data_IF_002106204196
#
_entry.id   IF_002106204196
#
_cell.length_a   1.000
_cell.length_b   1.000
_cell.length_c   1.000
_cell.angle_alpha   90.00
_cell.angle_beta   90.00
_cell.angle_gamma   90.00
#
_symmetry.space_group_name_H-M   'P 1'
#
loop_
_entity.id
_entity.type
_entity.pdbx_description
1 polymer ?
#
# COMPACT_ATOMS: atom_id res chain seq x y z
N UNK A 1 2.86 -47.33 34.80
CA UNK A 1 3.31 -45.87 34.09
C UNK A 1 3.05 -46.15 32.60
N UNK A 2 1.79 -45.28 31.94
CA UNK A 2 2.01 -45.61 30.53
C UNK A 2 2.09 -44.11 29.99
N UNK A 3 3.44 -44.05 29.89
CA UNK A 3 4.31 -42.46 29.38
C UNK A 3 3.44 -42.41 27.35
N UNK A 4 3.19 -41.27 26.72
CA UNK A 4 2.99 -41.05 25.25
C UNK A 4 4.41 -40.02 25.41
N UNK A 5 3.99 -40.01 23.56
CA UNK A 5 5.05 -39.24 22.92
C UNK A 5 4.69 -37.86 22.16
N UNK A 6 5.42 -36.81 22.42
CA UNK A 6 5.16 -35.95 21.82
C UNK A 6 6.20 -35.42 20.47
N UNK A 7 5.68 -35.42 19.43
CA UNK A 7 6.80 -35.41 18.08
C UNK A 7 6.46 -34.27 17.08
N UNK A 8 7.28 -34.40 16.02
CA UNK A 8 7.99 -33.29 15.48
C UNK A 8 6.95 -33.38 14.34
N UNK A 9 5.84 -34.46 13.94
CA UNK A 9 4.82 -34.38 12.96
C UNK A 9 4.45 -35.55 13.69
N UNK A 10 2.77 -35.81 12.81
CA UNK A 10 2.18 -36.65 13.36
C UNK A 10 2.21 -38.26 12.41
N UNK A 11 2.86 -38.55 12.87
CA UNK A 11 3.61 -39.58 12.38
C UNK A 11 4.43 -40.50 13.91
N UNK A 12 4.34 -42.10 13.86
CA UNK A 12 5.14 -42.73 14.95
C UNK A 12 6.80 -42.78 14.37
N UNK A 13 6.47 -42.68 12.98
CA UNK A 13 8.31 -42.63 12.43
C UNK A 13 9.10 -41.34 12.77
N UNK A 14 8.06 -40.34 13.31
CA UNK A 14 8.62 -39.04 13.52
C UNK A 14 9.74 -39.14 14.59
N UNK A 15 10.59 -37.88 15.15
CA UNK A 15 11.36 -37.81 16.28
C UNK A 15 10.58 -37.57 16.86
N UNK A 16 10.99 -37.63 18.36
CA UNK A 16 10.46 -37.54 19.58
C UNK A 16 10.67 -35.98 20.27
N UNK A 17 9.95 -35.13 20.49
CA UNK A 17 10.80 -34.02 21.32
C UNK A 17 10.46 -33.66 22.75
N UNK A 18 9.73 -34.63 23.23
CA UNK A 18 9.21 -35.06 24.33
C UNK A 18 8.17 -36.15 25.02
N UNK A 19 8.73 -37.27 26.18
CA UNK A 19 7.43 -37.81 26.74
C UNK A 19 6.81 -37.31 27.64
N UNK A 20 5.48 -37.63 27.72
CA UNK A 20 4.47 -37.27 28.42
C UNK A 20 4.14 -38.21 29.44
N UNK A 21 3.60 -37.87 30.25
CA UNK A 21 3.30 -39.05 31.50
C UNK A 21 1.69 -38.95 31.58
N UNK A 22 0.93 -40.25 32.01
CA UNK A 22 0.00 -40.08 33.07
C UNK A 22 -0.75 -38.62 33.60
N UNK A 23 -2.01 -38.47 33.08
CA UNK A 23 -2.06 -36.95 33.86
C UNK A 23 -1.33 -35.53 33.87
N UNK A 24 -0.67 -35.34 32.92
CA UNK A 24 0.06 -34.25 32.42
C UNK A 24 -0.90 -33.69 31.76
N UNK A 25 -0.96 -32.52 31.77
CA UNK A 25 -1.88 -31.47 31.44
C UNK A 25 -1.34 -30.92 29.62
N UNK A 26 -2.48 -31.10 28.88
CA UNK A 26 -1.70 -31.06 27.27
C UNK A 26 -2.53 -29.82 26.48
N UNK A 27 -2.76 -28.72 25.89
CA UNK A 27 -3.20 -27.99 25.52
C UNK A 27 -3.36 -28.83 24.02
N UNK A 28 -4.67 -28.78 23.64
CA UNK A 28 -5.15 -28.67 22.17
C UNK A 28 -4.71 -27.83 21.39
N UNK A 29 -4.15 -27.54 20.37
CA UNK A 29 -3.62 -26.11 19.73
C UNK A 29 -4.35 -26.37 18.01
N UNK A 30 -4.47 -27.68 17.75
CA UNK A 30 -5.01 -28.26 16.39
C UNK A 30 -5.62 -29.83 16.37
N UNK A 31 -6.87 -29.87 15.95
CA UNK A 31 -6.88 -30.92 16.25
C UNK A 31 -7.63 -32.31 14.77
N UNK A 32 -6.40 -33.24 14.67
CA UNK A 32 -6.47 -33.88 13.71
C UNK A 32 -7.21 -35.51 13.46
N UNK A 33 -7.13 -36.25 12.46
CA UNK A 33 -8.30 -37.25 12.87
C UNK A 33 -7.77 -38.39 13.43
N UNK A 34 -6.00 -38.37 13.16
CA UNK A 34 -5.20 -39.39 14.08
C UNK A 34 -3.90 -38.97 15.28
N UNK A 35 -3.41 -37.28 15.23
CA UNK A 35 -2.56 -36.91 15.52
C UNK A 35 -3.25 -35.43 16.00
N UNK A 36 -3.45 -34.98 16.74
CA UNK A 36 -3.68 -33.94 17.65
C UNK A 36 -2.05 -32.98 17.99
N UNK A 37 -2.45 -31.30 17.11
CA UNK A 37 -1.25 -30.44 17.51
C UNK A 37 -1.50 -30.02 19.01
N UNK A 38 -0.05 -30.42 19.44
CA UNK A 38 -0.42 -30.15 21.14
C UNK A 38 0.59 -29.11 21.76
N UNK A 39 0.26 -28.30 22.89
CA UNK A 39 1.25 -27.81 23.57
C UNK A 39 1.50 -28.19 24.87
N UNK A 40 2.79 -29.06 25.28
CA UNK A 40 2.82 -29.21 26.93
C UNK A 40 2.87 -27.95 28.02
N UNK A 41 2.90 -27.86 28.97
CA UNK A 41 2.78 -27.16 30.01
C UNK A 41 4.04 -25.91 30.17
N UNK A 42 5.21 -26.45 29.48
CA UNK A 42 6.64 -26.23 29.69
C UNK A 42 7.02 -26.11 28.20
N UNK A 43 6.04 -25.95 27.29
CA UNK A 43 5.93 -24.93 25.95
C UNK A 43 6.42 -25.76 24.65
N UNK A 44 6.59 -26.97 25.22
CA UNK A 44 6.76 -28.05 24.18
C UNK A 44 5.55 -28.37 23.11
N UNK A 45 5.90 -27.60 21.81
CA UNK A 45 4.88 -27.83 20.73
C UNK A 45 5.29 -28.70 19.80
N UNK A 46 4.53 -29.85 19.18
CA UNK A 46 4.43 -30.61 18.79
C UNK A 46 3.22 -31.64 18.46
N UNK A 47 3.26 -33.09 18.39
CA UNK A 47 2.06 -33.95 17.56
C UNK A 47 1.50 -35.26 18.35
N UNK A 48 1.00 -35.06 19.12
CA UNK A 48 0.16 -36.76 19.71
C UNK A 48 -0.46 -37.10 19.55
N UNK A 49 -0.94 -38.63 19.65
CA UNK A 49 -1.48 -39.43 19.31
C UNK A 49 -3.14 -39.12 19.75
N UNK A 50 -4.30 -38.66 19.06
CA UNK A 50 -5.21 -38.47 19.94
C UNK A 50 -5.71 -39.65 20.61
N UNK A 51 -5.82 -40.86 20.37
CA UNK A 51 -6.30 -41.49 21.39
C UNK A 51 -5.13 -42.14 22.46
N UNK A 52 -4.66 -40.89 22.73
CA UNK A 52 -3.71 -40.61 23.91
C UNK A 52 -4.26 -39.50 24.77
N UNK A 53 -4.65 -39.05 24.30
CA UNK A 53 -5.80 -37.88 25.08
C UNK A 53 -6.86 -38.22 26.07
N UNK A 54 -7.17 -38.13 26.86
CA UNK A 54 -8.45 -38.00 27.62
C UNK A 54 -9.60 -36.89 27.46
N UNK A 55 -10.81 -36.78 27.55
CA UNK A 55 -11.55 -35.79 27.48
C UNK A 55 -10.53 -34.42 27.63
N UNK A 56 -11.20 -33.87 26.34
CA UNK A 56 -11.13 -32.49 26.21
C UNK A 56 -11.90 -31.56 26.67
N UNK A 57 -11.25 -30.38 27.76
CA UNK A 57 -12.23 -29.41 27.80
C UNK A 57 -12.18 -28.03 27.38
N UNK A 58 -12.73 -27.11 26.76
CA UNK A 58 -12.18 -25.99 26.17
C UNK A 58 -12.26 -24.94 27.49
N UNK A 59 -10.53 -24.36 27.07
CA UNK A 59 -10.35 -23.41 28.33
C UNK A 59 -10.16 -21.93 27.64
N UNK A 60 -10.49 -21.46 27.93
CA UNK A 60 -10.18 -19.90 27.19
C UNK A 60 -8.84 -19.51 28.25
N UNK A 61 -7.79 -19.73 27.47
CA UNK A 61 -6.24 -19.11 28.39
C UNK A 61 -6.45 -17.62 28.43
N UNK A 62 -6.54 -16.93 29.54
CA UNK A 62 -6.30 -15.58 30.09
C UNK A 62 -5.17 -15.88 30.60
N UNK A 63 -4.62 -14.25 30.29
CA UNK A 63 -3.73 -13.76 30.78
C UNK A 63 -3.94 -12.39 31.82
N UNK A 64 -4.63 -12.54 32.88
CA UNK A 64 -4.98 -11.36 33.79
C UNK A 64 -3.83 -10.19 33.90
N UNK A 65 -2.87 -10.34 33.87
CA UNK A 65 -1.61 -9.27 33.76
C UNK A 65 -1.29 -9.16 32.32
N UNK A 66 -2.07 -9.13 31.61
CA UNK A 66 -1.71 -9.09 29.85
C UNK A 66 -2.36 -7.52 30.10
N UNK A 67 -1.12 -6.67 29.71
CA UNK A 67 -1.96 -5.89 29.47
C UNK A 67 -1.49 -5.13 27.29
N UNK A 68 -2.20 -4.72 26.97
CA UNK A 68 -2.13 -4.22 25.33
C UNK A 68 -1.30 -3.26 25.22
N UNK A 69 -0.06 -3.30 24.26
CA UNK A 69 0.90 -2.75 23.90
C UNK A 69 0.40 -1.47 23.41
N UNK A 70 0.50 -0.09 24.00
CA UNK A 70 -0.35 0.88 23.31
C UNK A 70 1.00 2.16 22.14
N UNK A 71 0.54 2.31 21.55
CA UNK A 71 1.31 2.48 20.34
C UNK A 71 1.08 4.14 20.89
N UNK A 72 2.26 5.81 20.66
CA UNK A 72 2.16 7.23 20.47
C UNK A 72 2.30 7.26 19.00
N UNK A 73 0.88 7.91 18.05
CA UNK A 73 0.94 7.91 16.78
C UNK A 73 1.76 9.62 16.78
N UNK A 74 2.87 9.89 16.09
CA UNK A 74 3.17 11.26 15.70
C UNK A 74 2.48 11.91 14.48
N UNK A 75 1.91 13.28 15.20
CA UNK A 75 0.30 13.62 14.61
C UNK A 75 1.43 15.02 14.42
N UNK A 76 0.98 15.65 12.69
CA UNK A 76 1.42 17.07 12.20
C UNK A 76 -0.42 18.00 12.97
N UNK A 77 0.33 19.07 12.81
CA UNK A 77 -0.43 20.17 13.53
C UNK A 77 -1.31 20.85 11.72
N UNK A 78 -1.00 20.47 10.97
CA UNK A 78 -1.47 20.89 9.25
C UNK A 78 -1.96 19.29 8.84
N UNK A 79 -3.08 19.59 8.14
CA UNK A 79 -3.06 18.85 6.87
C UNK A 79 -1.87 18.05 5.81
N UNK A 80 -2.10 17.14 5.88
CA UNK A 80 -1.16 16.72 4.97
C UNK A 80 -1.23 16.83 3.51
N UNK A 81 -0.67 17.29 2.59
CA UNK A 81 -0.48 17.82 1.78
C UNK A 81 1.20 16.65 1.04
N UNK A 82 0.70 15.52 0.71
CA UNK A 82 2.13 14.98 0.19
C UNK A 82 2.43 14.23 -1.49
N UNK A 83 3.24 14.74 -1.87
CA UNK A 83 3.99 14.40 -3.16
C UNK A 83 4.54 13.55 -3.58
N UNK A 84 4.38 12.26 -4.03
CA UNK A 84 5.17 11.48 -4.58
C UNK A 84 6.45 12.04 -5.63
N UNK A 85 7.56 12.15 -5.40
CA UNK A 85 8.85 12.41 -6.45
C UNK A 85 8.83 11.08 -7.09
N UNK A 86 8.78 10.62 -8.42
CA UNK A 86 9.49 9.93 -8.96
C UNK A 86 10.62 10.27 -9.64
N UNK A 87 12.18 9.63 -8.81
CA UNK A 87 13.79 9.21 -8.88
C UNK A 87 13.88 8.33 -9.85
N UNK A 88 14.56 8.30 -10.85
CA UNK A 88 14.71 6.60 -11.39
C UNK A 88 16.44 7.27 -11.38
N UNK A 89 17.07 7.81 -11.02
CA UNK A 89 18.69 8.12 -10.63
C UNK A 89 19.06 9.02 -10.18
N UNK A 90 20.05 8.63 -9.60
CA UNK A 90 20.62 9.54 -8.35
C UNK A 90 21.08 11.06 -8.94
N UNK A 91 21.36 10.99 -10.62
CA UNK A 91 21.49 12.49 -11.01
C UNK A 91 20.17 13.09 -11.32
N UNK A 92 18.94 12.48 -11.29
CA UNK A 92 17.70 13.25 -11.29
C UNK A 92 17.20 13.62 -9.67
N UNK A 93 18.25 14.12 -8.81
CA UNK A 93 17.51 14.87 -7.33
C UNK A 93 18.23 16.04 -8.00
N UNK A 94 18.80 16.27 -8.46
CA UNK A 94 18.94 17.41 -9.17
C UNK A 94 17.98 18.87 -9.43
N UNK A 95 16.80 17.95 -10.15
CA UNK A 95 15.95 18.66 -10.56
C UNK A 95 14.63 18.89 -9.17
N UNK A 96 14.84 18.63 -8.07
CA UNK A 96 14.01 19.04 -7.21
C UNK A 96 13.70 20.63 -7.25
N UNK A 97 14.22 21.78 -7.43
CA UNK A 97 14.11 22.92 -7.00
C UNK A 97 13.05 22.85 -8.23
N UNK A 98 13.39 22.44 -9.46
CA UNK A 98 12.51 22.38 -10.92
C UNK A 98 11.08 22.03 -10.60
N UNK A 99 10.98 20.91 -9.68
CA UNK A 99 9.69 20.23 -9.68
C UNK A 99 8.71 20.78 -8.74
N UNK A 100 9.09 21.44 -7.32
CA UNK A 100 8.85 21.67 -6.53
C UNK A 100 8.32 23.57 -7.22
N UNK A 101 9.04 23.99 -8.19
CA UNK A 101 8.47 25.50 -8.47
C UNK A 101 7.06 25.74 -9.07
N UNK A 102 6.51 24.63 -9.73
CA UNK A 102 4.90 24.86 -9.84
C UNK A 102 4.11 24.60 -8.91
N UNK A 103 4.55 23.88 -7.48
CA UNK A 103 3.70 23.43 -6.82
C UNK A 103 2.91 24.03 -5.89
N UNK A 104 1.99 24.17 -5.41
CA UNK A 104 1.65 24.57 -3.99
C UNK A 104 0.70 24.07 -2.87
N UNK A 105 1.22 24.24 -2.06
CA UNK A 105 0.64 24.07 -0.51
C UNK A 105 0.83 22.45 -0.20
N UNK A 106 1.97 21.68 -1.09
CA UNK A 106 2.96 20.77 -0.38
C UNK A 106 3.57 21.13 0.84
N UNK A 107 3.45 19.88 1.66
CA UNK A 107 4.13 20.12 3.30
C UNK A 107 5.17 18.74 3.32
N UNK A 108 4.71 17.52 2.24
CA UNK A 108 5.58 16.14 2.92
C UNK A 108 6.07 15.98 1.07
N UNK A 109 7.43 15.60 1.04
CA UNK A 109 7.77 15.20 -0.47
C UNK A 109 7.61 13.98 -0.06
N UNK A 110 7.53 12.60 -0.90
CA UNK A 110 7.84 11.42 -0.70
C UNK A 110 8.66 10.85 -2.41
N UNK A 111 10.01 11.18 -2.22
CA UNK A 111 11.13 10.54 -3.07
C UNK A 111 10.67 9.46 -3.62
N UNK A 112 10.74 8.78 -4.25
CA UNK A 112 10.78 7.38 -4.06
C UNK A 112 12.72 6.70 -4.79
N UNK A 113 13.33 6.99 -3.46
CA UNK A 113 14.73 6.65 -3.49
C UNK A 113 15.49 5.14 -3.56
N UNK A 114 14.80 4.35 -2.68
CA UNK A 114 14.80 3.11 -1.90
C UNK A 114 13.98 2.23 -2.55
N UNK A 115 14.86 0.60 -2.47
CA UNK A 115 14.12 -0.53 -2.51
C UNK A 115 14.75 -1.67 -2.33
N UNK A 116 14.27 -2.55 -2.12
CA UNK A 116 14.03 -3.77 -1.38
C UNK A 116 15.28 -4.67 -2.45
N UNK A 117 16.74 -4.60 -2.17
CA UNK A 117 17.44 -5.05 -3.32
C UNK A 117 17.74 -6.58 -3.22
N UNK A 118 17.71 -6.88 -2.06
CA UNK A 118 18.35 -8.10 -1.71
C UNK A 118 17.13 -9.19 -0.82
N UNK A 119 17.36 -10.90 -0.44
CA UNK A 119 17.06 -11.69 0.48
C UNK A 119 17.64 -11.12 1.68
N UNK A 120 18.86 -10.61 1.81
CA UNK A 120 18.96 -10.09 2.84
C UNK A 120 18.49 -9.52 3.95
N UNK A 121 17.52 -8.40 2.83
CA UNK A 121 17.28 -6.91 3.68
C UNK A 121 18.15 -5.95 3.13
N UNK A 122 19.10 -6.03 2.51
CA UNK A 122 19.54 -4.92 1.49
C UNK A 122 18.64 -3.83 0.72
N UNK A 123 19.24 -2.78 1.04
CA UNK A 123 18.15 -1.52 0.20
C UNK A 123 19.08 -1.64 -0.77
N UNK A 124 19.13 -1.10 -2.20
CA UNK A 124 18.91 0.16 -2.95
C UNK A 124 18.77 1.43 -2.70
N UNK A 125 19.91 2.12 -3.02
CA UNK A 125 19.37 3.87 -2.73
C UNK A 125 20.37 4.98 -3.62
N UNK A 126 19.52 5.35 -4.08
CA UNK A 126 20.02 6.90 -4.80
C UNK A 126 19.17 8.27 -4.27
N UNK A 127 18.95 8.23 -2.95
CA UNK A 127 18.79 9.57 -2.28
C UNK A 127 20.00 10.54 -2.18
N UNK A 128 19.17 12.08 -1.86
CA UNK A 128 20.71 13.00 -1.73
C UNK A 128 20.17 13.82 -0.43
N UNK A 129 21.37 14.60 -0.14
CA UNK A 129 21.61 15.01 1.11
C UNK A 129 21.23 16.48 0.30
N UNK A 130 21.34 17.11 -0.61
CA UNK A 130 21.07 18.68 -1.22
C UNK A 130 19.89 18.46 -1.60
N UNK A 131 19.14 17.57 -2.22
CA UNK A 131 17.50 17.33 -2.27
C UNK A 131 16.99 17.42 -0.94
N UNK A 132 17.43 17.17 0.00
CA UNK A 132 16.72 16.80 1.68
C UNK A 132 17.02 18.45 1.94
N UNK A 133 17.85 18.69 1.42
CA UNK A 133 18.35 20.42 2.19
C UNK A 133 17.36 21.54 1.44
N UNK A 134 17.47 20.90 0.08
CA UNK A 134 16.55 21.87 -0.68
C UNK A 134 15.51 22.26 -0.08
N UNK A 135 14.16 21.02 -0.06
CA UNK A 135 13.17 20.49 0.40
C UNK A 135 12.87 21.63 2.02
N UNK A 136 13.79 21.03 2.71
CA UNK A 136 13.80 21.87 3.99
C UNK A 136 13.60 23.74 4.27
N UNK A 137 14.81 23.87 2.86
CA UNK A 137 15.04 25.51 2.61
C UNK A 137 13.43 26.11 2.66
N UNK A 138 12.66 24.70 1.67
CA UNK A 138 11.46 25.45 1.73
C UNK A 138 9.96 25.46 2.59
N UNK A 139 10.45 24.54 3.60
CA UNK A 139 9.33 24.28 4.71
C UNK A 139 8.56 22.96 4.41
N UNK A 140 9.48 22.36 3.72
CA UNK A 140 8.47 20.69 2.90
C UNK A 140 9.82 19.69 3.74
N UNK A 141 9.03 18.46 4.57
CA UNK A 141 9.42 17.54 5.17
C UNK A 141 9.89 16.55 4.31
N UNK A 142 10.66 15.65 4.09
CA UNK A 142 11.46 14.44 3.32
C UNK A 142 10.87 13.17 3.62
N UNK A 143 9.21 12.47 3.28
CA UNK A 143 9.41 11.37 3.88
C UNK A 143 9.84 10.22 2.36
N UNK A 144 11.29 9.53 3.00
CA UNK A 144 11.81 8.70 1.59
C UNK A 144 11.00 7.24 1.90
N UNK A 145 10.70 7.37 0.50
CA UNK A 145 9.59 6.51 0.15
C UNK A 145 10.71 4.55 -0.28
N UNK A 146 10.35 3.40 0.73
CA UNK A 146 10.62 2.44 0.31
C UNK A 146 9.80 1.46 -0.54
N UNK A 147 10.53 0.84 -1.77
CA UNK A 147 9.53 -0.26 -2.50
C UNK A 147 9.94 -1.32 -2.00
N UNK A 148 9.28 -2.06 -2.72
CA UNK A 148 9.60 -3.83 -2.97
C UNK A 148 9.22 -4.12 -4.49
N UNK A 149 9.49 -3.15 -5.60
CA UNK A 149 8.82 -3.71 -6.64
C UNK A 149 9.78 -3.64 -8.00
N UNK A 150 11.22 -2.35 -7.72
CA UNK A 150 11.83 -2.57 -8.58
C UNK A 150 12.98 -4.02 -8.93
N UNK A 151 13.12 -5.01 -7.74
CA UNK A 151 14.04 -6.20 -8.23
C UNK A 151 13.26 -7.14 -7.81
N UNK A 152 12.43 -7.87 -9.37
CA UNK A 152 11.68 -8.42 -8.53
C UNK A 152 12.54 -10.60 -8.49
N UNK A 153 13.81 -10.58 -8.47
CA UNK A 153 14.28 -11.12 -7.99
C UNK A 153 14.63 -11.48 -6.83
N UNK A 154 13.66 -10.54 -5.64
CA UNK A 154 14.01 -10.87 -4.14
C UNK A 154 12.52 -11.03 -3.98
N UNK A 155 12.59 -12.41 -3.24
CA UNK A 155 11.55 -12.66 -1.79
C UNK A 155 11.49 -12.06 -1.15
N UNK A 156 10.41 -10.94 -0.99
CA UNK A 156 10.05 -9.97 0.10
C UNK A 156 9.41 -10.47 0.87
N UNK A 157 8.84 -12.05 1.14
CA UNK A 157 7.58 -12.79 1.77
C UNK A 157 9.30 -13.30 2.51
N UNK A 158 9.97 -13.51 2.18
CA UNK A 158 11.53 -14.67 2.94
C UNK A 158 12.17 -13.10 3.71
N UNK A 159 12.33 -12.23 3.44
CA UNK A 159 12.77 -10.77 4.32
C UNK A 159 11.59 -10.66 5.08
N UNK A 160 10.38 -10.62 4.66
CA UNK A 160 9.48 -10.45 6.12
C UNK A 160 9.37 -10.89 6.93
N UNK A 161 9.44 -12.54 6.28
CA UNK A 161 9.29 -13.90 7.64
C UNK A 161 10.53 -14.40 8.51
N UNK A 162 11.51 -13.74 7.95
CA UNK A 162 12.48 -14.37 8.72
C UNK A 162 13.07 -12.92 9.35
N UNK A 163 13.47 -13.23 11.05
CA UNK A 163 13.56 -12.53 11.76
C UNK A 163 15.10 -11.59 11.71
N UNK A 164 15.58 -12.23 11.11
CA UNK A 164 17.52 -11.91 10.61
C UNK A 164 17.66 -10.93 9.49
N UNK A 165 16.51 -11.15 8.42
CA UNK A 165 16.70 -10.51 7.35
C UNK A 165 15.87 -9.40 7.59
N UNK A 166 14.39 -9.22 8.01
CA UNK A 166 13.60 -8.32 8.52
C UNK A 166 14.73 -7.39 9.16
N UNK A 167 15.11 -7.70 10.24
CA UNK A 167 15.75 -6.73 11.19
C UNK A 167 17.15 -5.77 10.24
N UNK A 168 17.92 -6.63 9.21
CA UNK A 168 18.45 -6.71 8.93
C UNK A 168 18.09 -4.94 7.62
N UNK A 169 16.20 -5.14 6.68
CA UNK A 169 15.89 -3.77 6.46
C UNK A 169 15.23 -3.18 7.39
N UNK A 170 14.83 -3.23 9.19
CA UNK A 170 14.46 -1.97 9.32
C UNK A 170 16.01 -1.04 9.92
N UNK A 171 17.25 -1.83 9.98
CA UNK A 171 18.24 -1.52 10.36
C UNK A 171 19.02 -0.12 8.76
N UNK A 172 18.71 -0.69 7.90
CA UNK A 172 18.82 -0.26 6.55
C UNK A 172 18.12 0.91 6.50
N UNK A 173 16.91 0.58 6.48
CA UNK A 173 15.44 2.17 6.67
C UNK A 173 15.81 3.25 7.60
N UNK A 174 16.27 2.75 8.89
CA UNK A 174 17.15 3.63 10.09
C UNK A 174 18.00 4.29 9.38
N UNK A 175 19.11 3.86 8.73
CA UNK A 175 20.14 3.99 8.73
C UNK A 175 20.44 5.44 7.48
N UNK A 176 19.50 4.86 6.73
CA UNK A 176 18.90 5.66 5.34
C UNK A 176 18.45 7.26 6.17
N UNK A 177 17.36 7.05 7.45
CA UNK A 177 16.82 8.08 7.81
C UNK A 177 17.62 8.82 8.36
N UNK A 178 18.71 8.39 8.74
CA UNK A 178 19.58 9.21 9.85
C UNK A 178 20.60 9.65 9.04
N UNK A 179 21.24 9.15 8.13
CA UNK A 179 22.09 10.01 7.22
C UNK A 179 21.40 10.90 6.10
N UNK A 180 20.38 10.78 5.67
CA UNK A 180 19.95 11.94 4.83
C UNK A 180 19.02 12.81 5.40
N UNK A 181 18.69 12.45 7.39
CA UNK A 181 17.70 13.50 7.79
C UNK A 181 16.64 13.80 7.65
N UNK A 182 15.72 12.58 6.92
CA UNK A 182 14.59 12.37 6.77
C UNK A 182 13.38 12.67 7.78
N UNK A 183 12.60 13.38 7.90
CA UNK A 183 11.38 13.77 8.78
C UNK A 183 10.30 12.38 9.01
N UNK A 184 10.62 11.90 7.84
CA UNK A 184 9.61 10.60 8.09
C UNK A 184 9.84 9.19 7.21
N UNK A 185 9.92 8.41 7.28
CA UNK A 185 9.22 6.97 6.26
C UNK A 185 8.51 6.55 5.72
N UNK A 186 8.12 6.30 4.82
CA UNK A 186 7.17 6.26 3.51
C UNK A 186 6.91 4.80 3.10
N UNK A 187 6.36 3.73 3.86
CA UNK A 187 6.54 2.13 3.11
C UNK A 187 5.69 1.86 2.03
N UNK A 188 5.91 1.54 1.03
CA UNK A 188 5.31 1.37 -0.11
C UNK A 188 5.84 -0.27 -0.80
N UNK A 189 5.03 -1.19 -0.29
CA UNK A 189 5.23 -2.78 0.01
C UNK A 189 4.29 -3.38 -0.69
N UNK A 190 4.01 -3.16 -2.04
CA UNK A 190 2.82 -3.31 -2.85
C UNK A 190 2.81 -5.16 -3.58
N UNK A 191 4.31 -5.35 -3.13
CA UNK A 191 4.22 -7.19 -4.02
C UNK A 191 4.05 -7.80 -2.62
N UNK A 192 2.40 -7.69 -1.59
CA UNK A 192 2.30 -8.62 -0.84
C UNK A 192 0.94 -9.34 -1.10
N UNK A 193 1.38 -10.55 -1.63
CA UNK A 193 0.33 -11.13 -2.56
C UNK A 193 -0.56 -12.18 -2.07
N UNK A 194 -0.37 -12.45 -0.58
CA UNK A 194 -0.72 -13.64 -0.10
C UNK A 194 -0.69 -13.89 1.39
N UNK A 195 -1.89 -14.13 1.99
CA UNK A 195 -2.35 -14.06 3.15
C UNK A 195 -0.89 -14.75 4.11
N UNK A 196 -0.25 -15.91 3.44
CA UNK A 196 0.24 -16.70 4.47
C UNK A 196 1.82 -15.86 5.33
N UNK A 197 2.34 -14.21 4.54
CA UNK A 197 3.22 -13.44 5.26
C UNK A 197 2.81 -12.30 5.33
N UNK A 198 1.21 -11.59 5.68
CA UNK A 198 0.78 -10.87 5.91
C UNK A 198 0.64 -10.86 7.71
N UNK A 199 0.86 -11.01 8.48
CA UNK A 199 1.09 -11.22 9.36
C UNK A 199 2.47 -10.58 10.13
N UNK A 200 3.39 -11.09 9.18
CA UNK A 200 5.04 -10.80 9.23
C UNK A 200 5.17 -9.34 8.77
N UNK A 201 4.37 -9.43 7.45
CA UNK A 201 4.13 -7.66 7.12
C UNK A 201 3.54 -6.46 8.39
N UNK A 202 2.96 -6.66 9.52
CA UNK A 202 2.16 -6.08 9.80
C UNK A 202 3.31 -5.86 11.31
N UNK A 203 4.14 -7.11 11.50
CA UNK A 203 5.06 -7.61 12.64
C UNK A 203 6.13 -6.53 12.07
N UNK A 204 6.47 -6.31 10.82
CA UNK A 204 7.93 -5.70 10.60
C UNK A 204 7.01 -3.77 10.43
N UNK A 205 5.42 -3.69 10.51
CA UNK A 205 5.64 -2.62 10.33
C UNK A 205 5.53 -2.16 12.03
N UNK A 206 4.94 -2.60 12.97
CA UNK A 206 5.39 -2.91 14.56
C UNK A 206 6.94 -2.44 14.78
N UNK A 207 7.63 -3.55 14.44
CA UNK A 207 9.30 -3.18 14.56
C UNK A 207 10.10 -1.93 14.41
N UNK A 208 9.49 -1.41 13.14
CA UNK A 208 9.77 -0.37 12.39
C UNK A 208 9.66 1.16 13.24
N UNK A 209 8.01 0.96 13.50
CA UNK A 209 7.25 2.07 14.03
C UNK A 209 7.80 2.01 15.56
N UNK A 210 8.16 1.44 16.11
CA UNK A 210 9.35 1.40 17.59
C UNK A 210 9.98 2.05 17.32
N UNK A 211 11.36 2.09 16.64
CA UNK A 211 12.42 2.89 16.38
C UNK A 211 12.32 3.88 15.58
N UNK A 212 10.95 4.42 14.98
CA UNK A 212 10.60 5.97 14.19
C UNK A 212 10.04 6.48 15.15
N UNK A 213 9.24 5.75 16.10
CA UNK A 213 8.88 7.12 17.04
C UNK A 213 10.00 7.59 18.03
N UNK A 214 10.98 5.95 18.64
CA UNK A 214 12.08 6.22 19.15
C UNK A 214 12.65 7.85 19.00
N UNK A 215 12.37 8.19 17.55
CA UNK A 215 13.66 9.10 16.85
C UNK A 215 13.31 9.95 16.54
N UNK A 216 11.52 10.46 16.68
CA UNK A 216 10.59 11.37 16.03
C UNK A 216 10.71 11.39 14.73
N UNK A 217 10.66 10.03 13.76
CA UNK A 217 10.41 9.85 12.38
C UNK A 217 8.94 9.52 12.09
N UNK A 218 8.57 9.79 11.28
CA UNK A 218 6.97 9.85 11.06
C UNK A 218 6.95 8.80 10.42
N UNK A 219 5.72 7.76 10.45
CA UNK A 219 6.08 6.45 9.64
C UNK A 219 4.39 6.34 8.85
N UNK A 220 4.71 5.86 7.49
CA UNK A 220 2.98 6.38 6.76
C UNK A 220 3.75 4.71 6.29
N UNK A 221 2.43 4.19 5.39
CA UNK A 221 2.52 3.14 4.66
C UNK A 221 1.37 3.19 3.67
N UNK A 222 1.78 2.82 2.75
CA UNK A 222 0.96 2.58 1.45
C UNK A 222 0.03 1.58 1.02
N UNK A 223 -0.95 1.50 0.88
CA UNK A 223 -2.09 0.82 0.81
C UNK A 223 -2.80 0.54 -0.21
N UNK A 224 -3.92 -0.30 -1.23
CA UNK A 224 -4.23 -0.85 -1.91
C UNK A 224 -5.82 -0.05 -1.41
N UNK A 225 -6.86 0.37 -2.58
CA UNK A 225 -8.42 0.37 -1.39
C UNK A 225 -8.52 -0.99 -1.15
N UNK A 226 -9.47 -0.61 -0.08
CA UNK A 226 -9.83 -2.40 0.43
C UNK A 226 -10.57 -2.84 -0.48
N UNK A 227 -10.50 -4.30 -0.96
CA UNK A 227 -11.18 -5.22 -1.63
C UNK A 227 -10.99 -6.82 -0.75
N UNK A 228 -11.79 -7.31 -1.13
CA UNK A 228 -11.97 -8.97 -0.76
C UNK A 228 -10.94 -9.83 -0.75
N UNK A 229 -9.85 -9.51 -1.72
CA UNK A 229 -8.45 -10.57 -2.12
C UNK A 229 -7.34 -9.74 -1.25
N UNK A 230 -7.21 -8.59 -1.03
CA UNK A 230 -6.76 -8.03 -0.55
C UNK A 230 -6.25 -7.38 1.38
N UNK A 231 -8.05 -8.26 2.10
CA UNK A 231 -7.65 -8.36 3.35
C UNK A 231 -6.63 -8.65 4.21
N UNK A 232 -5.22 -9.27 3.89
CA UNK A 232 -4.64 -9.51 4.67
C UNK A 232 -3.15 -8.42 4.91
N UNK A 233 -3.71 -7.30 4.12
CA UNK A 233 -2.76 -6.37 4.46
C UNK A 233 -3.44 -5.99 6.04
N UNK A 234 -4.66 -6.37 6.61
CA UNK A 234 -5.05 -5.85 8.18
C UNK A 234 -4.82 -4.65 8.29
N UNK A 235 -5.27 -3.64 7.94
CA UNK A 235 -5.16 -2.07 7.99
C UNK A 235 -5.63 -1.71 9.69
N UNK A 236 -6.55 -2.44 10.43
CA UNK A 236 -6.29 -1.85 11.60
C UNK A 236 -5.35 -2.15 12.64
N UNK A 237 -5.01 -3.36 12.13
CA UNK A 237 -3.43 -3.72 13.04
C UNK A 237 -2.58 -3.14 12.44
N UNK A 238 -2.35 -2.25 11.31
CA UNK A 238 -1.52 -1.37 10.73
C UNK A 238 -1.67 -0.05 11.90
N UNK A 239 -2.91 0.55 11.35
CA UNK A 239 -3.33 1.76 12.27
C UNK A 239 -2.37 2.15 13.46
N UNK A 240 -2.40 0.66 14.20
CA UNK A 240 -2.23 0.68 15.78
C UNK A 240 -0.55 1.15 15.61
N UNK A 241 0.23 1.08 14.70
CA UNK A 241 1.47 1.10 14.89
C UNK A 241 2.04 2.46 13.78
N UNK A 242 1.87 2.49 12.56
CA UNK A 242 2.04 3.76 11.58
C UNK A 242 1.18 4.69 12.08
N UNK A 243 2.15 5.68 11.89
CA UNK A 243 1.45 7.18 11.78
C UNK A 243 0.11 7.47 11.40
N UNK A 244 0.57 7.29 9.73
CA UNK A 244 -0.40 7.46 8.75
C UNK A 244 -0.84 5.86 8.03
N UNK A 245 -1.82 5.77 7.25
CA UNK A 245 -2.40 4.85 5.76
C UNK A 245 -2.63 5.55 4.84
N UNK A 246 -2.01 5.75 3.78
CA UNK A 246 -1.77 5.91 2.62
C UNK A 246 -2.75 5.04 1.72
N UNK A 247 -4.03 5.35 1.42
CA UNK A 247 -4.68 4.49 0.63
C UNK A 247 -4.47 4.96 -1.01
N UNK A 248 -3.96 4.37 -1.27
CA UNK A 248 -3.75 4.74 -3.28
C UNK A 248 -5.27 4.56 -3.93
N UNK A 249 -5.94 5.83 -3.72
CA UNK A 249 -6.85 5.91 -4.70
C UNK A 249 -7.09 5.60 -6.03
N UNK A 250 -6.42 5.20 -6.51
CA UNK A 250 -6.16 4.82 -8.00
C UNK A 250 -5.80 3.52 -8.44
N UNK A 251 -5.58 3.66 -9.68
CA UNK A 251 -5.54 1.73 -10.59
C UNK A 251 -6.80 1.10 -10.85
N UNK A 252 -8.04 2.00 -10.38
CA UNK A 252 -9.20 1.20 -10.25
C UNK A 252 -9.18 0.59 -11.85
N UNK A 253 -9.09 0.86 -13.02
CA UNK A 253 -8.95 0.01 -14.28
C UNK A 253 -7.55 0.53 -14.55
N UNK A 254 -6.65 -0.80 -15.10
CA UNK A 254 -4.92 -0.48 -14.85
C UNK A 254 -4.78 -1.53 -16.21
N UNK A 255 -3.75 -1.36 -16.72
CA UNK A 255 -3.06 -1.56 -18.08
C UNK A 255 -3.65 -3.60 -17.91
N UNK A 256 -4.48 -4.13 -19.12
CA UNK A 256 -4.96 -5.39 -18.79
C UNK A 256 -6.36 -5.54 -18.07
N UNK A 257 -7.18 -4.55 -17.46
CA UNK A 257 -8.08 -4.50 -17.25
C UNK A 257 -8.96 -4.27 -18.40
N UNK A 258 -10.27 -3.99 -18.66
CA UNK A 258 -11.63 -2.92 -19.38
C UNK A 258 -11.03 -2.00 -19.35
N UNK A 259 -11.48 -0.69 -20.37
CA UNK A 259 -11.39 0.31 -20.38
C UNK A 259 -12.28 0.80 -19.17
N UNK A 260 -11.68 1.98 -18.65
CA UNK A 260 -12.81 2.60 -17.77
C UNK A 260 -11.39 3.77 -17.00
N UNK A 261 -12.34 4.58 -15.70
CA UNK A 261 -11.62 5.40 -15.17
C UNK A 261 -10.41 4.78 -14.36
N UNK A 262 -9.34 5.31 -14.05
CA UNK A 262 -8.38 5.30 -12.82
C UNK A 262 -8.75 5.70 -11.69
N UNK A 263 -9.87 6.03 -11.33
CA UNK A 263 -9.89 7.13 -10.19
C UNK A 263 -11.28 7.38 -10.31
N UNK A 264 -12.41 6.81 -10.59
CA UNK A 264 -14.04 6.93 -10.42
C UNK A 264 -14.46 7.52 -8.90
N UNK A 265 -15.06 8.44 -8.76
CA UNK A 265 -15.72 8.92 -7.29
C UNK A 265 -16.16 8.01 -6.74
N UNK A 266 -16.83 7.39 -7.05
CA UNK A 266 -18.23 5.90 -6.40
C UNK A 266 -16.92 5.16 -5.84
N UNK A 267 -15.99 4.71 -6.63
CA UNK A 267 -15.28 3.68 -6.24
C UNK A 267 -13.88 4.52 -5.10
N UNK A 268 -13.30 5.60 -5.49
CA UNK A 268 -12.68 5.97 -4.46
C UNK A 268 -13.85 6.47 -3.17
N UNK A 269 -14.96 6.70 -3.19
CA UNK A 269 -15.85 7.11 -2.26
C UNK A 269 -15.58 5.41 -1.11
N UNK A 270 -16.60 4.47 -2.11
CA UNK A 270 -17.02 2.99 -1.48
C UNK A 270 -15.05 2.56 -0.42
N UNK A 271 -14.12 2.93 -1.15
CA UNK A 271 -12.76 2.88 -0.70
C UNK A 271 -12.13 3.88 0.46
N UNK A 272 -12.48 4.58 0.61
CA UNK A 272 -12.71 5.85 1.83
C UNK A 272 -13.61 5.34 2.89
N UNK A 273 -14.97 4.93 2.74
CA UNK A 273 -15.69 4.40 3.57
C UNK A 273 -15.11 3.25 3.85
N UNK A 274 -15.01 2.05 3.73
CA UNK A 274 -14.20 1.10 3.73
C UNK A 274 -13.02 0.91 5.10
N UNK A 275 -12.10 2.18 4.37
CA UNK A 275 -11.18 1.97 5.23
C UNK A 275 -11.35 2.54 6.57
N UNK A 276 -12.17 3.61 6.45
CA UNK A 276 -12.82 4.50 7.82
C UNK A 276 -12.93 3.17 9.03
N UNK A 277 -13.76 2.13 8.22
CA UNK A 277 -13.95 0.70 9.43
C UNK A 277 -12.76 0.42 9.96
N UNK A 278 -12.09 0.68 9.22
CA UNK A 278 -10.91 -0.38 9.78
C UNK A 278 -9.40 0.40 10.61
N UNK A 279 -9.54 2.05 9.98
CA UNK A 279 -8.84 2.85 10.54
C UNK A 279 -9.26 4.55 10.77
N UNK A 280 -8.76 5.44 12.08
CA UNK A 280 -9.20 6.72 12.08
C UNK A 280 -8.92 7.33 11.26
N UNK A 281 -9.86 8.25 10.85
CA UNK A 281 -10.14 9.21 9.86
C UNK A 281 -8.53 10.19 10.22
N UNK A 282 -8.18 10.58 11.24
CA UNK A 282 -7.31 11.32 11.50
C UNK A 282 -5.39 10.65 11.08
N UNK A 283 -6.04 9.31 10.63
CA UNK A 283 -4.90 8.76 10.47
C UNK A 283 -4.67 8.52 8.85
N UNK A 284 -5.75 8.15 8.02
CA UNK A 284 -6.24 8.45 6.62
C UNK A 284 -5.61 9.57 5.76
N UNK A 285 -4.37 8.88 4.81
CA UNK A 285 -4.19 9.91 3.74
C UNK A 285 -4.88 9.49 2.52
N UNK A 286 -5.47 10.35 1.73
CA UNK A 286 -6.00 9.79 0.55
C UNK A 286 -5.31 9.93 -1.06
N UNK A 287 -4.65 9.01 -1.38
CA UNK A 287 -3.79 9.16 -2.51
C UNK A 287 -4.81 9.24 -3.74
N UNK A 288 -4.55 10.32 -4.67
CA UNK A 288 -4.75 10.48 -5.94
C UNK A 288 -4.30 10.62 -7.10
N UNK A 289 -4.71 10.48 -8.30
CA UNK A 289 -3.51 10.19 -9.23
C UNK A 289 -3.49 11.43 -10.10
N UNK A 290 -2.35 12.04 -10.43
CA UNK A 290 -2.23 13.43 -11.38
C UNK A 290 -1.86 12.60 -12.81
N UNK A 291 -2.37 11.34 -12.95
CA UNK A 291 -2.10 11.05 -14.57
C UNK A 291 -3.70 10.26 -15.22
N UNK A 292 -3.49 9.95 -15.86
CA UNK A 292 -4.67 9.39 -16.53
C UNK A 292 -4.85 8.09 -17.41
N UNK A 293 -4.94 7.35 -18.18
CA UNK A 293 -5.09 6.58 -19.15
C UNK A 293 -6.06 6.90 -20.65
N UNK A 294 -5.05 6.53 -21.89
CA UNK A 294 -6.20 6.66 -23.12
C UNK A 294 -6.18 5.09 -23.42
N UNK A 295 -7.15 4.90 -23.49
CA UNK A 295 -7.58 3.30 -23.66
C UNK A 295 -7.72 3.35 -25.30
N UNK A 296 -7.12 2.23 -25.99
CA UNK A 296 -7.45 1.74 -27.46
C UNK A 296 -7.86 1.08 -27.48
N UNK A 297 -9.20 0.91 -28.06
CA UNK A 297 -9.69 -0.49 -28.60
C UNK A 297 -9.56 -1.06 -29.92
N UNK A 298 -9.08 -1.64 -30.48
CA UNK A 298 -8.91 -2.21 -31.66
C UNK A 298 -9.81 -3.61 -31.84
N UNK A 299 -11.06 -3.16 -32.68
CA UNK A 299 -11.97 -4.11 -33.18
C UNK A 299 -11.54 -5.41 -33.53
N UNK A 300 -11.87 -6.53 -32.91
CA UNK A 300 -11.79 -7.94 -33.44
C UNK A 300 -12.10 -8.60 -34.86
N UNK A 301 -11.33 -9.53 -35.68
CA UNK A 301 -10.98 -9.29 -36.96
C UNK A 301 -12.54 -9.72 -38.07
N UNK A 302 -13.42 -10.15 -36.92
CA UNK A 302 -15.37 -10.58 -37.15
C UNK A 302 -15.85 -9.88 -37.44
N UNK A 303 -15.32 -7.73 -37.05
CA UNK A 303 -16.72 -7.45 -36.66
C UNK A 303 -16.35 -5.90 -37.41
N UNK A 304 -16.81 -5.47 -38.68
CA UNK A 304 -16.67 -4.66 -39.65
C UNK A 304 -17.19 -3.38 -39.20
N UNK A 305 -17.67 -3.12 -37.87
CA UNK A 305 -18.43 -1.77 -37.73
C UNK A 305 -18.00 -1.92 -35.86
N UNK A 306 -17.60 -0.47 -36.07
CA UNK A 306 -17.83 -0.13 -34.14
C UNK A 306 -18.90 0.63 -34.33
N UNK A 307 -19.71 0.25 -34.12
CA UNK A 307 -21.37 0.09 -33.62
C UNK A 307 -21.76 0.58 -32.08
N UNK A 308 -20.80 -0.57 -31.74
CA UNK A 308 -21.10 -1.07 -29.98
C UNK A 308 -20.22 -0.70 -29.31
N UNK A 309 -20.01 0.89 -28.75
CA UNK A 309 -19.13 1.27 -27.84
C UNK A 309 -18.97 0.61 -26.45
N UNK A 310 -20.01 0.02 -25.97
CA UNK A 310 -20.11 -0.46 -24.63
C UNK A 310 -19.92 -1.71 -24.71
N UNK A 311 -19.97 -2.94 -25.09
CA UNK A 311 -19.78 -3.83 -25.52
C UNK A 311 -18.18 -4.34 -25.70
N UNK A 312 -17.15 -3.87 -24.62
CA UNK A 312 -15.54 -4.32 -24.68
C UNK A 312 -15.22 -5.89 -25.29
N UNK A 313 -15.90 -6.61 -25.09
CA UNK A 313 -15.76 -7.68 -25.16
C UNK A 313 -15.61 -8.38 -26.99
N UNK A 314 -16.14 -7.56 -27.50
CA UNK A 314 -15.54 -6.84 -29.12
C UNK A 314 -14.34 -6.47 -29.40
N UNK A 315 -13.43 -5.83 -28.98
CA UNK A 315 -12.40 -5.02 -28.71
C UNK A 315 -11.11 -6.05 -28.29
N UNK A 316 -10.23 -5.75 -28.59
CA UNK A 316 -8.96 -5.89 -28.23
C UNK A 316 -8.15 -4.52 -27.10
N UNK A 317 -8.16 -4.73 -26.23
CA UNK A 317 -7.75 -3.42 -25.10
C UNK A 317 -6.36 -3.46 -24.89
N UNK A 318 -5.90 -1.93 -24.93
CA UNK A 318 -4.82 -1.15 -25.16
C UNK A 318 -4.56 -0.16 -24.54
N UNK A 319 -3.63 0.03 -23.08
CA UNK A 319 -3.65 1.71 -22.58
C UNK A 319 -2.59 2.17 -22.49
N UNK A 320 -2.54 3.67 -22.12
CA UNK A 320 -0.88 3.95 -22.02
C UNK A 320 -1.42 5.21 -21.17
N UNK A 321 -0.78 5.78 -20.03
CA UNK A 321 -0.33 6.46 -19.46
C UNK A 321 0.02 7.84 -19.85
N UNK A 322 -1.07 8.78 -19.47
CA UNK A 322 -0.41 10.37 -19.64
C UNK A 322 -0.59 11.43 -18.34
N UNK A 323 -0.14 12.46 -18.94
CA UNK A 323 -0.12 13.34 -17.90
C UNK A 323 -1.54 14.25 -17.97
N UNK A 324 -1.46 15.20 -17.07
CA UNK A 324 -2.80 15.94 -17.69
C UNK A 324 -3.00 16.61 -19.16
N UNK A 325 -1.40 17.45 -19.34
CA UNK A 325 -1.23 18.30 -20.07
C UNK A 325 -1.33 17.32 -21.40
N UNK A 326 -0.20 16.12 -21.33
CA UNK A 326 -0.48 15.39 -22.42
C UNK A 326 -1.89 14.41 -22.66
N UNK A 327 -2.43 14.24 -21.84
CA UNK A 327 -3.91 13.88 -22.11
C UNK A 327 -4.98 14.66 -23.07
N UNK A 328 -4.65 16.46 -22.76
CA UNK A 328 -5.33 17.15 -23.30
C UNK A 328 -4.94 17.56 -24.35
N UNK A 329 -3.64 17.95 -24.94
CA UNK A 329 -2.70 17.16 -26.03
C UNK A 329 -3.74 16.38 -27.00
N UNK A 330 -3.89 15.39 -26.39
CA UNK A 330 -3.95 14.37 -27.14
C UNK A 330 -5.70 14.23 -27.95
N UNK A 331 -6.43 15.11 -26.91
CA UNK A 331 -7.69 16.00 -27.11
C UNK A 331 -8.16 16.89 -27.90
N UNK A 332 -6.87 18.05 -28.29
CA UNK A 332 -6.93 18.77 -28.92
C UNK A 332 -6.33 18.62 -30.57
N UNK A 333 -5.59 17.32 -30.74
CA UNK A 333 -4.91 16.54 -31.52
C UNK A 333 -5.74 16.34 -32.36
N UNK A 334 -7.09 15.38 -31.89
CA UNK A 334 -8.16 14.62 -32.41
C UNK A 334 -9.30 15.29 -32.70
N UNK A 335 -9.75 16.45 -32.08
CA UNK A 335 -10.83 17.15 -32.09
C UNK A 335 -12.13 17.23 -31.41
N UNK A 336 -11.45 15.84 -29.93
CA UNK A 336 -12.24 15.23 -28.99
C UNK A 336 -12.73 16.25 -28.04
N UNK A 337 -14.14 16.43 -27.90
CA UNK A 337 -13.80 17.35 -26.80
C UNK A 337 -14.86 16.73 -25.81
N UNK A 338 -14.83 16.39 -24.23
CA UNK A 338 -14.32 16.36 -23.25
C UNK A 338 -15.90 16.98 -22.21
N UNK A 339 -16.66 16.15 -22.00
CA UNK A 339 -18.14 16.44 -21.10
C UNK A 339 -18.04 15.51 -20.09
N UNK A 340 -18.64 16.32 -18.94
CA UNK A 340 -18.97 15.52 -17.49
C UNK A 340 -19.52 14.75 -17.74
N UNK A 341 -18.66 13.30 -17.01
CA UNK A 341 -19.83 12.15 -17.20
C UNK A 341 -19.88 12.10 -15.50
N UNK A 342 -21.07 12.04 -15.21
CA UNK A 342 -21.63 12.07 -13.62
C UNK A 342 -21.64 10.49 -12.99
N UNK A 343 -21.81 9.75 -14.07
CA UNK A 343 -21.24 8.47 -13.32
C UNK A 343 -19.92 8.06 -12.88
N UNK A 344 -18.95 8.45 -13.42
CA UNK A 344 -17.38 8.53 -12.63
C UNK A 344 -17.40 9.94 -12.04
N UNK A 345 -17.81 11.15 -12.45
CA UNK A 345 -17.57 12.09 -11.69
C UNK A 345 -16.50 12.73 -12.50
N UNK A 346 -16.22 12.58 -13.15
CA UNK A 346 -14.84 12.83 -14.21
C UNK A 346 -15.13 13.44 -15.28
N UNK A 347 -14.50 14.42 -16.09
CA UNK A 347 -14.77 14.87 -17.33
C UNK A 347 -14.45 13.84 -18.52
N UNK A 348 -14.94 13.22 -19.82
CA UNK A 348 -15.24 11.82 -20.21
C UNK A 348 -14.84 12.48 -21.86
N UNK A 349 -13.91 12.05 -22.34
CA UNK A 349 -13.78 11.73 -23.96
C UNK A 349 -13.66 10.64 -24.72
N UNK A 350 -14.48 10.62 -26.05
CA UNK A 350 -13.86 9.50 -27.21
C UNK A 350 -13.68 9.97 -28.36
N UNK A 351 -12.88 9.51 -29.17
CA UNK A 351 -13.05 9.50 -30.94
C UNK A 351 -12.52 8.19 -31.24
N UNK A 352 -12.58 8.53 -32.50
CA UNK A 352 -11.95 7.10 -33.14
C UNK A 352 -10.97 7.33 -34.70
N UNK A 353 -10.33 6.68 -34.48
CA UNK A 353 -9.51 7.02 -35.71
C UNK A 353 -8.84 5.66 -36.10
N UNK A 354 -8.27 5.53 -37.57
CA UNK A 354 -7.72 4.55 -37.97
C UNK A 354 -8.32 3.00 -37.31
N UNK A 355 -9.30 3.11 -37.50
CA UNK A 355 -10.41 1.95 -37.17
C UNK A 355 -10.17 1.44 -35.80
N UNK A 356 -10.12 2.39 -34.83
CA UNK A 356 -10.01 1.89 -33.47
C UNK A 356 -10.85 2.96 -32.76
N UNK A 357 -11.26 3.07 -31.50
CA UNK A 357 -12.01 3.72 -30.63
C UNK A 357 -10.70 4.09 -29.17
N UNK A 358 -10.85 5.10 -29.25
CA UNK A 358 -10.12 5.80 -28.07
C UNK A 358 -11.13 6.15 -26.96
N UNK A 359 -10.59 5.83 -25.72
CA UNK A 359 -11.56 6.60 -24.47
C UNK A 359 -10.95 7.19 -23.74
N UNK A 360 -10.85 8.25 -22.59
CA UNK A 360 -10.60 8.63 -21.59
C UNK A 360 -11.03 9.15 -20.72
N UNK A 361 -10.86 9.34 -19.42
CA UNK A 361 -11.64 9.76 -18.10
C UNK A 361 -10.36 10.63 -17.91
N UNK A 362 -10.94 11.96 -17.75
CA UNK A 362 -9.26 12.70 -17.51
C UNK A 362 -9.68 12.87 -16.10
N UNK A 363 -8.08 13.55 -15.78
CA UNK A 363 -7.95 13.70 -14.69
C UNK A 363 -7.67 15.26 -14.70
N UNK A 364 -7.86 16.29 -13.93
CA UNK A 364 -7.90 17.65 -14.21
C UNK A 364 -8.83 18.09 -12.17
N UNK A 365 -8.64 19.54 -12.59
CA UNK A 365 -9.63 20.34 -11.10
C UNK A 365 -10.71 19.75 -10.85
N UNK A 366 -11.29 19.49 -11.60
CA UNK A 366 -12.85 18.71 -11.70
C UNK A 366 -12.50 17.53 -10.93
N UNK A 367 -12.47 16.16 -11.47
CA UNK A 367 -12.33 15.25 -10.62
C UNK A 367 -11.32 15.38 -9.16
N UNK A 368 -10.38 16.12 -8.99
CA UNK A 368 -9.13 16.63 -7.77
C UNK A 368 -10.38 16.99 -7.17
N UNK A 369 -11.16 18.13 -7.29
CA UNK A 369 -12.38 18.70 -6.35
C UNK A 369 -12.86 17.79 -5.73
N UNK A 370 -13.89 17.03 -6.63
CA UNK A 370 -14.37 15.94 -5.91
C UNK A 370 -13.87 15.21 -4.78
N UNK A 371 -12.26 14.54 -5.02
CA UNK A 371 -11.94 13.68 -4.10
C UNK A 371 -11.18 14.32 -2.87
N UNK A 372 -10.99 15.94 -3.17
CA UNK A 372 -10.37 16.29 -2.17
C UNK A 372 -11.47 17.20 -1.24
N UNK A 373 -12.96 17.31 -1.73
CA UNK A 373 -14.09 17.30 -0.91
C UNK A 373 -14.53 15.81 0.07
N UNK A 374 -13.93 14.86 -0.49
CA UNK A 374 -13.98 13.53 0.31
C UNK A 374 -12.93 13.97 1.87
N UNK A 375 -12.06 14.14 1.65
CA UNK A 375 -10.81 14.56 2.46
C UNK A 375 -11.35 14.91 3.69
N UNK A 376 -12.34 16.42 3.49
CA UNK A 376 -12.79 17.68 4.09
C UNK A 376 -13.76 16.87 4.84
N UNK A 377 -14.88 16.17 3.92
CA UNK A 377 -16.02 15.47 4.63
C UNK A 377 -15.84 14.73 5.32
N UNK A 378 -15.03 14.01 5.38
CA UNK A 378 -14.65 12.33 6.23
C UNK A 378 -13.69 12.88 7.55
N UNK A 379 -13.36 14.56 7.27
CA UNK A 379 -11.99 14.42 8.44
C UNK A 379 -10.43 13.75 8.09
N UNK A 380 -10.30 13.67 7.22
CA UNK A 380 -8.98 12.58 6.70
C UNK A 380 -7.76 13.26 7.22
N UNK A 381 -6.58 12.81 7.60
CA UNK A 381 -5.28 13.33 7.69
C UNK A 381 -4.90 14.62 6.69
N UNK A 382 -5.23 14.18 5.38
CA UNK A 382 -4.20 14.79 4.22
C UNK A 382 -4.87 14.13 2.86
N UNK A 383 -4.10 14.47 1.94
CA UNK A 383 -3.88 13.83 0.84
C UNK A 383 -2.38 13.74 0.33
N UNK A 384 -2.44 12.80 -0.74
CA UNK A 384 -1.22 12.47 -1.19
C UNK A 384 -1.33 12.54 -3.19
N UNK A 385 -0.59 12.62 -4.08
CA UNK A 385 -0.79 12.86 -5.44
C UNK A 385 0.28 11.94 -6.45
N UNK A 386 -0.06 11.16 -6.90
CA UNK A 386 1.14 10.38 -7.61
C UNK A 386 0.35 10.86 -8.94
N UNK A 387 1.65 11.81 -9.68
CA UNK A 387 2.97 12.03 -9.07
C UNK A 387 3.68 13.34 -9.77
N UNK A 388 4.83 13.84 -9.34
CA UNK A 388 4.59 15.31 -9.71
C UNK A 388 5.58 15.25 -10.84
N UNK A 389 5.08 16.54 -12.07
CA UNK A 389 5.70 16.55 -13.14
C UNK A 389 4.15 15.62 -14.02
N UNK A 390 3.13 15.20 -13.43
CA UNK A 390 2.36 14.70 -14.54
C UNK A 390 0.71 15.56 -14.05
N UNK A 391 0.90 16.63 -13.27
CA UNK A 391 -0.20 17.56 -13.05
C UNK A 391 -0.24 18.71 -14.44
N UNK A 392 -1.31 19.04 -13.94
CA UNK A 392 -1.34 20.73 -14.60
C UNK A 392 -1.34 21.27 -13.57
N UNK A 393 -0.09 22.97 -13.55
CA UNK A 393 -0.19 23.87 -12.48
C UNK A 393 -1.22 24.48 -11.78
N UNK A 394 -2.35 24.37 -13.11
CA UNK A 394 -3.53 25.10 -12.03
C UNK A 394 -4.30 24.34 -11.34
N UNK A 395 -4.10 22.75 -11.29
CA UNK A 395 -4.67 21.69 -10.44
C UNK A 395 -4.47 22.65 -8.74
N UNK A 396 -3.11 22.76 -8.72
CA UNK A 396 -2.71 23.31 -7.18
C UNK A 396 -3.91 24.18 -6.42
N UNK A 397 -4.23 25.49 -7.52
CA UNK A 397 -4.96 26.42 -6.83
C UNK A 397 -6.33 25.66 -6.24
N UNK A 398 -6.78 24.17 -6.84
CA UNK A 398 -7.60 23.37 -6.09
C UNK A 398 -7.39 23.02 -4.73
N UNK A 399 -6.03 22.05 -4.96
CA UNK A 399 -5.47 21.70 -3.55
C UNK A 399 -5.25 22.51 -2.60
N UNK A 400 -5.32 23.71 -2.34
CA UNK A 400 -4.69 24.67 -1.04
C UNK A 400 -6.54 25.28 -1.07
N UNK A 401 -7.51 25.03 -1.22
CA UNK A 401 -8.51 25.52 -1.12
C UNK A 401 -9.45 24.40 -0.12
N UNK A 402 -8.42 22.69 0.09
CA UNK A 402 -9.28 21.87 0.91
C UNK A 402 -7.88 21.97 1.88
N UNK A 403 -6.60 21.91 1.72
CA UNK A 403 -5.72 21.25 2.37
C UNK A 403 -4.47 22.56 2.67
N UNK A 404 -4.45 23.08 3.40
CA UNK A 404 -3.90 24.44 4.29
C UNK A 404 -3.38 24.18 6.03
#
# INVERSE_FOLDING_TARGET
SKSTQVRVKGGIKSPILKEVKKDDKITILDSGDKWDKVATEDGVIGYIKRKALSESKKTKLTNPDYEEETFTHIKKDKDICLAWNQVTSQSANSKVPQVISSTKGINVMSPTWFYLNDNNGNLADIASKDYVSYCHSQGIEVWGLFSNLENTDVDAAYVLTHTSTRTTLINQIMSAAFNYELDGVNIDFENITEAAYGDSYIEFIRELAIKCHNNGISLSVDVTVPASFNKFFNRSDMAKFADYIVIMGYDEHYKGSDAGSVSSIPWVTEGVESTLKEVPADQIILGMPFYTRIWELTPKEDDDAVTDTEDQSKYTVASQVYSMDAAAAQLATNNATAALDEESGQNYAEWSASNKLYKVWLEDSTSLEKRLKLVDDNKLAGAAFWKLGFENSSVWDTVIKYLN
#
